data_IF_833433900987
#
_entry.id   IF_833433900987
#
_cell.length_a   1.000
_cell.length_b   1.000
_cell.length_c   1.000
_cell.angle_alpha   90.00
_cell.angle_beta   90.00
_cell.angle_gamma   90.00
#
_symmetry.space_group_name_H-M   'P 1'
#
loop_
_entity.id
_entity.type
_entity.pdbx_description
1 polymer ?
#
# COMPACT_ATOMS: atom_id res chain seq x y z
N UNK A 1 -10.94 28.55 -7.18
CA UNK A 1 -10.70 27.23 -6.63
C UNK A 1 -9.81 27.42 -5.52
N UNK A 2 -10.11 26.48 -4.46
CA UNK A 2 -9.37 26.75 -3.26
C UNK A 2 -8.11 25.77 -3.04
N UNK A 3 -7.01 26.08 -3.45
CA UNK A 3 -6.57 25.25 -3.15
C UNK A 3 -6.13 24.96 -1.41
N UNK A 4 -6.72 24.16 -1.38
CA UNK A 4 -6.54 23.51 0.33
C UNK A 4 -4.73 23.02 0.46
N UNK A 5 -3.94 23.33 0.82
CA UNK A 5 -2.62 22.93 1.16
C UNK A 5 -2.84 22.86 2.42
N UNK A 6 -3.04 21.71 2.92
CA UNK A 6 -2.97 20.71 4.22
C UNK A 6 -1.80 21.10 4.45
N UNK A 7 -0.98 22.13 4.83
CA UNK A 7 0.52 22.16 5.31
C UNK A 7 0.65 21.22 6.79
N UNK A 8 0.54 20.28 6.33
CA UNK A 8 1.44 18.94 7.80
C UNK A 8 2.37 19.83 8.52
N UNK A 9 1.82 19.69 10.09
CA UNK A 9 2.51 20.90 11.10
C UNK A 9 4.08 20.46 10.77
N UNK A 10 4.94 21.45 10.99
CA UNK A 10 6.30 21.55 11.02
C UNK A 10 6.97 20.50 12.18
N UNK A 11 6.77 18.71 11.60
CA UNK A 11 7.50 17.99 12.48
C UNK A 11 9.10 18.30 11.70
N UNK A 12 9.68 18.14 13.01
CA UNK A 12 11.05 18.50 13.19
C UNK A 12 11.27 16.74 12.63
N UNK A 13 11.56 16.34 11.85
CA UNK A 13 11.98 15.10 11.57
C UNK A 13 12.46 14.78 10.30
N UNK A 14 13.27 13.77 9.96
CA UNK A 14 14.07 13.51 8.79
C UNK A 14 13.01 13.20 8.07
N UNK A 15 12.98 14.04 6.80
CA UNK A 15 12.12 13.36 5.41
C UNK A 15 12.80 12.34 4.67
N UNK A 16 12.08 11.60 4.15
CA UNK A 16 12.59 10.49 3.73
C UNK A 16 11.92 10.48 1.91
N UNK A 17 12.47 10.42 0.72
CA UNK A 17 11.70 10.42 -0.73
C UNK A 17 11.37 8.34 -0.53
N UNK A 18 9.92 8.41 -0.38
CA UNK A 18 9.64 7.55 -0.71
C UNK A 18 9.48 6.91 -2.07
N UNK A 19 9.44 5.70 -2.65
CA UNK A 19 8.86 4.66 -4.15
C UNK A 19 7.45 4.03 -3.08
N UNK A 20 6.33 4.05 -4.02
CA UNK A 20 5.40 3.08 -3.71
C UNK A 20 5.27 2.61 -5.65
N UNK A 21 5.10 1.24 -5.60
CA UNK A 21 5.14 0.82 -6.47
C UNK A 21 3.30 0.03 -6.82
N UNK A 22 2.26 0.83 -6.75
CA UNK A 22 1.08 0.21 -6.66
C UNK A 22 1.20 -1.19 -7.83
N UNK A 23 0.73 -2.27 -7.81
CA UNK A 23 0.25 -3.57 -8.26
C UNK A 23 -0.67 -3.19 -9.60
N UNK A 24 -0.07 -3.55 -10.49
CA UNK A 24 -0.55 -3.65 -11.90
C UNK A 24 -1.05 -2.06 -12.61
N UNK A 25 0.17 -1.17 -12.03
CA UNK A 25 0.19 0.33 -12.41
C UNK A 25 1.12 0.40 -13.08
N UNK A 26 1.83 1.51 -13.71
CA UNK A 26 2.58 1.56 -15.30
C UNK A 26 3.76 1.83 -14.19
N UNK A 27 3.96 2.34 -13.12
CA UNK A 27 5.00 2.52 -12.47
C UNK A 27 5.24 2.86 -11.25
N UNK A 28 6.13 3.33 -10.51
CA UNK A 28 5.77 3.82 -8.81
C UNK A 28 5.72 5.30 -8.96
N UNK A 29 4.93 5.43 -8.15
CA UNK A 29 4.72 7.12 -7.10
C UNK A 29 5.91 7.27 -6.50
N UNK A 30 6.63 8.29 -6.59
CA UNK A 30 7.21 8.99 -5.73
C UNK A 30 6.85 10.04 -4.81
N UNK A 31 6.93 10.54 -3.45
CA UNK A 31 6.78 11.63 -2.96
C UNK A 31 7.48 11.32 -1.73
N UNK A 32 7.67 12.94 -0.62
CA UNK A 32 8.23 13.14 0.65
C UNK A 32 6.88 12.57 1.29
N UNK A 33 7.82 12.03 2.58
CA UNK A 33 7.23 11.52 3.83
C UNK A 33 8.36 11.64 4.73
N UNK A 34 7.56 11.78 6.28
CA UNK A 34 8.31 11.98 7.60
C UNK A 34 8.89 10.43 7.91
N UNK A 35 10.09 10.55 8.73
CA UNK A 35 10.70 8.73 9.18
C UNK A 35 9.19 8.36 10.18
N UNK A 36 8.98 9.39 11.19
CA UNK A 36 7.93 8.84 12.00
C UNK A 36 6.50 9.07 11.62
N UNK A 37 6.12 8.95 9.97
CA UNK A 37 4.79 9.05 9.52
C UNK A 37 4.75 7.62 9.46
N UNK A 38 3.34 7.15 10.32
CA UNK A 38 2.73 6.02 9.89
C UNK A 38 2.22 5.29 8.93
N UNK A 39 2.59 4.12 8.43
CA UNK A 39 2.19 3.19 7.55
C UNK A 39 0.68 4.00 6.81
N UNK A 40 -0.22 3.72 7.65
CA UNK A 40 -1.76 4.16 7.67
C UNK A 40 -1.65 5.75 6.79
N UNK A 41 -0.82 7.01 7.27
CA UNK A 41 -0.64 8.00 6.38
C UNK A 41 -0.18 8.34 4.83
N UNK A 42 1.05 6.83 4.96
CA UNK A 42 2.16 6.96 4.09
C UNK A 42 0.75 6.27 2.41
N UNK A 43 0.01 5.21 2.88
CA UNK A 43 -1.43 4.44 2.08
C UNK A 43 -1.62 5.81 1.80
N UNK A 44 -2.51 6.39 2.55
CA UNK A 44 -3.48 7.75 2.09
C UNK A 44 -3.16 9.28 1.20
N UNK A 45 -1.87 8.89 1.33
CA UNK A 45 -0.84 9.82 0.88
C UNK A 45 -0.40 9.08 -0.58
N UNK A 46 -0.02 7.87 -0.86
CA UNK A 46 0.13 7.01 -1.74
C UNK A 46 -1.11 6.92 -3.15
N UNK A 47 -2.33 7.05 -2.15
CA UNK A 47 -3.69 6.69 -2.85
C UNK A 47 -4.42 8.12 -3.28
N UNK A 48 -3.77 9.61 -2.87
CA UNK A 48 -4.07 10.35 -2.92
C UNK A 48 -3.02 10.72 -4.21
N UNK A 49 -1.89 10.57 -4.27
CA UNK A 49 -1.22 11.04 -5.36
C UNK A 49 -1.25 10.53 -6.57
N UNK A 50 -1.59 8.61 -6.78
CA UNK A 50 -2.15 8.35 -7.17
C UNK A 50 -3.28 8.34 -8.64
N UNK A 51 -4.06 8.78 -7.26
CA UNK A 51 -5.77 9.47 -8.14
C UNK A 51 -5.25 10.89 -8.58
N UNK A 52 -4.35 11.56 -8.27
CA UNK A 52 -3.71 12.72 -8.74
C UNK A 52 -2.92 12.41 -10.23
N UNK A 53 -2.03 11.66 -10.20
CA UNK A 53 -1.63 11.41 -11.38
C UNK A 53 -2.56 10.62 -12.72
N UNK A 54 -3.88 10.31 -12.18
CA UNK A 54 -4.83 10.51 -13.47
C UNK A 54 -4.11 8.39 -13.50
N UNK A 55 -4.03 8.09 -12.61
CA UNK A 55 -2.95 6.68 -13.13
C UNK A 55 -4.11 5.36 -13.29
N UNK A 56 -3.92 4.13 -13.62
CA UNK A 56 -4.89 3.03 -13.78
C UNK A 56 -3.99 1.90 -13.33
N UNK A 57 -4.82 0.96 -12.52
CA UNK A 57 -6.37 1.11 -11.96
C UNK A 57 -6.58 2.00 -11.24
N UNK A 58 -8.13 2.24 -11.20
CA UNK A 58 -8.74 3.13 -10.10
C UNK A 58 -8.79 2.48 -9.10
N UNK A 59 -7.95 3.38 -8.05
CA UNK A 59 -8.04 2.82 -6.63
C UNK A 59 -9.12 3.18 -5.61
N UNK A 60 -9.14 2.33 -4.82
CA UNK A 60 -10.21 3.00 -3.82
C UNK A 60 -9.73 4.41 -2.77
N UNK A 61 -10.39 4.93 -2.03
CA UNK A 61 -9.93 6.11 -1.04
C UNK A 61 -9.62 5.30 0.39
N UNK A 62 -9.98 4.49 0.68
CA UNK A 62 -9.93 3.96 2.36
C UNK A 62 -8.45 3.25 2.19
N UNK A 63 -7.69 3.30 3.32
CA UNK A 63 -6.46 3.02 3.07
C UNK A 63 -6.71 1.34 3.93
N UNK A 64 -7.58 1.19 4.58
CA UNK A 64 -7.60 -0.05 5.09
C UNK A 64 -8.33 -0.97 4.01
N UNK A 65 -8.19 -1.17 3.36
CA UNK A 65 -8.59 -2.03 1.79
C UNK A 65 -7.12 -2.09 1.06
N UNK A 66 -5.97 -1.51 1.45
CA UNK A 66 -4.77 -2.00 1.24
C UNK A 66 -3.56 -2.63 2.01
N UNK A 67 -2.72 -2.75 1.80
CA UNK A 67 -1.86 -3.65 2.61
C UNK A 67 -0.08 -2.52 2.01
N UNK A 68 0.48 -2.63 2.67
CA UNK A 68 2.02 -1.97 2.31
C UNK A 68 3.37 -3.22 2.25
N UNK A 69 4.18 -3.38 1.41
CA UNK A 69 5.07 -4.35 1.83
C UNK A 69 6.29 -3.49 1.63
N UNK A 70 7.39 -4.09 2.19
CA UNK A 70 8.55 -3.65 1.40
C UNK A 70 9.53 -5.08 1.00
N UNK A 71 10.08 -4.88 -0.58
CA UNK A 71 10.54 -6.13 -1.18
C UNK A 71 11.77 -6.57 -0.44
N UNK A 72 12.67 -5.68 0.67
CA UNK A 72 13.51 -6.19 1.20
C UNK A 72 13.41 -7.35 2.66
N UNK A 73 11.93 -7.22 3.27
CA UNK A 73 11.34 -7.60 3.86
C UNK A 73 10.81 -8.63 3.73
N UNK A 74 10.46 -8.99 2.63
CA UNK A 74 9.97 -10.36 2.49
C UNK A 74 8.06 -10.13 1.91
N UNK A 75 7.28 -11.03 1.95
CA UNK A 75 5.77 -10.87 1.51
C UNK A 75 5.17 -10.73 2.79
N UNK A 76 5.26 -10.28 4.00
CA UNK A 76 5.08 -9.70 5.23
C UNK A 76 4.49 -8.15 4.80
N UNK A 77 3.21 -7.89 5.61
CA UNK A 77 2.98 -6.88 5.14
C UNK A 77 3.37 -5.74 6.23
N UNK A 78 3.30 -4.96 6.87
CA UNK A 78 3.43 -3.88 7.16
C UNK A 78 2.60 -3.55 8.42
N UNK A 79 2.76 -3.34 9.36
CA UNK A 79 1.61 -2.87 10.45
C UNK A 79 1.11 -1.32 10.11
N UNK A 80 -0.48 -1.17 10.09
CA UNK A 80 -0.47 0.43 9.62
C UNK A 80 -0.17 1.05 11.04
N UNK A 81 0.18 0.75 11.87
CA UNK A 81 0.65 1.50 12.81
C UNK A 81 2.23 1.76 13.24
N UNK A 82 3.15 1.12 12.56
CA UNK A 82 4.45 1.51 12.32
C UNK A 82 4.44 2.75 12.02
N UNK A 83 5.90 3.42 12.16
CA UNK A 83 6.45 4.56 12.04
C UNK A 83 7.14 3.90 10.35
N UNK A 84 6.91 4.55 9.23
CA UNK A 84 7.96 4.07 7.80
C UNK A 84 9.02 4.18 7.87
N UNK A 85 9.79 5.22 8.96
CA UNK A 85 11.25 4.69 8.67
C UNK A 85 11.75 3.96 9.46
N UNK A 86 11.39 3.62 10.40
CA UNK A 86 11.87 2.30 11.16
C UNK A 86 12.29 0.87 10.51
N UNK A 87 11.72 0.67 8.97
CA UNK A 87 11.73 -0.17 8.16
C UNK A 87 13.56 0.57 7.49
N UNK A 88 13.72 1.20 8.01
CA UNK A 88 15.10 1.82 6.79
C UNK A 88 14.72 1.69 5.52
N UNK A 89 13.47 1.82 5.10
CA UNK A 89 13.33 0.74 3.92
C UNK A 89 13.04 2.95 2.80
N UNK A 90 12.75 2.24 1.40
CA UNK A 90 12.74 3.48 1.00
C UNK A 90 11.75 2.92 -0.61
N UNK A 91 11.55 1.95 -0.87
CA UNK A 91 11.21 1.15 -2.06
C UNK A 91 10.09 0.23 -1.06
N UNK A 92 8.62 0.56 -1.70
CA UNK A 92 7.53 -0.33 -1.24
C UNK A 92 6.61 -0.47 -2.07
N UNK A 93 5.75 -1.70 -2.26
CA UNK A 93 4.96 -1.97 -2.68
C UNK A 93 3.22 -2.14 -2.02
N UNK A 94 1.99 -1.35 -2.90
CA UNK A 94 1.18 -1.21 -2.42
C UNK A 94 -0.03 -2.02 -3.30
N UNK A 95 -0.64 -2.98 -2.41
CA UNK A 95 -1.42 -3.69 -2.43
C UNK A 95 -3.12 -3.92 -1.94
N UNK A 96 -3.91 -3.73 -3.27
CA UNK A 96 -5.21 -3.82 -2.81
C UNK A 96 -5.66 -5.43 -1.82
N UNK A 97 -6.05 -5.73 -0.62
CA UNK A 97 -6.75 -6.35 -0.13
C UNK A 97 -7.64 -6.95 -1.02
N UNK A 98 -7.91 -8.51 -0.97
CA UNK A 98 -9.23 -9.21 -1.71
C UNK A 98 -10.17 -9.18 -0.79
N UNK A 99 -11.08 -8.33 -1.37
CA UNK A 99 -12.80 -7.97 -0.28
C UNK A 99 -12.88 -9.70 -0.14
N UNK A 100 -12.99 -10.32 0.82
CA UNK A 100 -13.91 -11.39 1.83
C UNK A 100 -15.49 -10.97 1.43
N UNK A 101 -15.59 -11.45 0.37
CA UNK A 101 -17.21 -11.25 -0.55
C UNK A 101 -17.79 -12.35 0.61
N UNK A 102 -18.23 -11.72 2.04
CA UNK A 102 -19.28 -12.24 2.78
C UNK A 102 -20.42 -12.67 2.21
N UNK A 103 -20.22 -14.21 1.52
CA UNK A 103 -21.19 -15.14 1.34
C UNK A 103 -21.73 -15.32 2.65
N UNK A 104 -22.98 -14.88 2.78
CA UNK A 104 -23.93 -15.03 4.06
C UNK A 104 -24.39 -16.67 4.05
N UNK A 105 -23.59 -17.40 4.97
CA UNK A 105 -23.63 -18.22 5.44
C UNK A 105 -23.52 -18.53 6.55
N UNK A 106 -24.67 -18.90 7.33
CA UNK A 106 -25.16 -18.52 8.75
C UNK A 106 -24.33 -20.15 9.26
N UNK A 107 -23.48 -20.48 10.29
CA UNK A 107 -23.06 -21.33 10.53
C UNK A 107 -21.63 -21.43 11.08
N UNK A 108 -21.46 -21.57 12.57
CA UNK A 108 -20.40 -21.31 13.40
C UNK A 108 -19.30 -21.91 12.53
N UNK A 109 -18.56 -21.95 12.70
CA UNK A 109 -16.76 -22.52 12.94
C UNK A 109 -15.57 -21.02 12.25
N UNK A 110 -14.50 -21.36 13.25
CA UNK A 110 -13.34 -21.02 13.02
C UNK A 110 -12.61 -21.12 11.78
N UNK A 111 -12.88 -20.03 10.97
CA UNK A 111 -11.80 -20.53 9.94
C UNK A 111 -10.60 -19.32 9.40
N UNK A 112 -9.87 -20.34 9.70
CA UNK A 112 -8.25 -19.68 9.40
C UNK A 112 -7.91 -19.22 8.41
N UNK A 113 -7.70 -17.86 8.20
CA UNK A 113 -7.65 -16.53 6.89
C UNK A 113 -6.63 -17.35 5.41
N UNK A 114 -7.50 -17.72 4.56
CA UNK A 114 -6.66 -18.03 3.49
C UNK A 114 -5.75 -16.96 3.14
N UNK A 115 -4.53 -17.81 3.22
CA UNK A 115 -3.38 -16.83 2.63
C UNK A 115 -3.06 -16.06 2.02
N UNK A 116 -3.14 -14.86 1.70
CA UNK A 116 -2.94 -13.88 1.01
C UNK A 116 -1.54 -13.86 0.30
N UNK A 117 -0.68 -14.83 0.82
CA UNK A 117 0.36 -15.20 -0.14
C UNK A 117 0.18 -15.99 -1.29
N UNK A 118 -0.48 -17.14 -1.07
CA UNK A 118 -0.86 -17.57 -2.20
C UNK A 118 -1.57 -17.05 -3.00
N UNK A 119 -2.13 -16.27 -3.15
CA UNK A 119 -2.77 -15.04 -4.07
C UNK A 119 -1.75 -13.79 -4.52
N UNK A 120 -0.89 -13.32 -3.58
CA UNK A 120 0.41 -12.50 -4.12
C UNK A 120 1.31 -12.83 -5.21
N UNK A 121 1.71 -14.50 -5.01
CA UNK A 121 2.44 -15.46 -5.41
C UNK A 121 2.00 -15.66 -6.74
N UNK A 122 0.57 -16.05 -7.04
CA UNK A 122 0.14 -16.00 -8.39
C UNK A 122 0.34 -14.59 -9.36
N UNK A 123 -0.24 -13.72 -8.42
CA UNK A 123 -0.32 -12.19 -9.41
C UNK A 123 0.65 -11.86 -10.00
N UNK A 124 2.53 -12.07 -9.42
CA UNK A 124 3.37 -12.38 -9.09
C UNK A 124 4.05 -13.03 -10.65
N UNK A 125 3.53 -14.12 -10.19
CA UNK A 125 4.12 -15.48 -11.49
C UNK A 125 3.24 -15.17 -12.79
N UNK A 126 2.83 -14.00 -13.29
CA UNK A 126 2.51 -14.22 -14.58
C UNK A 126 3.47 -14.18 -15.45
N UNK A 127 3.58 -15.26 -15.91
CA UNK A 127 4.79 -15.95 -17.41
C UNK A 127 5.13 -14.53 -18.23
N UNK A 128 6.42 -14.33 -17.91
CA UNK A 128 7.05 -13.48 -19.22
C UNK A 128 7.35 -14.88 -19.58
N UNK A 129 7.01 -15.49 -20.52
CA UNK A 129 6.72 -16.31 -21.43
C UNK A 129 7.86 -16.22 -22.82
N UNK A 130 8.88 -15.75 -22.46
CA UNK A 130 10.16 -15.56 -23.54
C UNK A 130 9.79 -16.39 -24.62
N UNK A 131 9.55 -16.06 -26.15
CA UNK A 131 8.71 -17.23 -27.16
C UNK A 131 10.59 -17.03 -27.93
#
# INVERSE_FOLDING_TARGET
MLLYNKQKKNAKGNRILISVTVLGSAGPIRFVAYEEDLVASVIDTALKCYAREGRLPLLGSDFNDFLLYCPMFGPEALSAWNAIGSLGARNFTLCKKPEEKKVVKEGNGARKGGSFKAWINKSFNLKVSTH
#
